data_IF_109796812634
#
_entry.id   IF_109796812634
#
_cell.length_a   1.000
_cell.length_b   1.000
_cell.length_c   1.000
_cell.angle_alpha   90.00
_cell.angle_beta   90.00
_cell.angle_gamma   90.00
#
_symmetry.space_group_name_H-M   'P 1'
#
loop_
_entity.id
_entity.type
_entity.pdbx_description
1 polymer ?
#
# COMPACT_ATOMS: atom_id res chain seq x y z
N UNK A 1 26.64 -10.96 3.51
CA UNK A 1 25.51 -10.66 3.84
C UNK A 1 24.40 -11.45 2.86
N UNK A 2 23.58 -11.71 3.58
CA UNK A 2 21.85 -12.06 2.55
C UNK A 2 20.83 -10.80 2.88
N UNK A 3 20.93 -10.09 1.68
CA UNK A 3 20.19 -8.93 1.53
C UNK A 3 18.06 -9.50 1.45
N UNK A 4 18.47 -10.22 0.90
CA UNK A 4 17.20 -10.83 0.43
C UNK A 4 16.50 -11.02 2.26
N UNK A 5 16.97 -11.83 2.42
CA UNK A 5 17.15 -11.78 4.33
C UNK A 5 16.84 -10.81 4.89
N UNK A 6 17.42 -9.64 4.68
CA UNK A 6 17.13 -8.65 5.30
C UNK A 6 16.07 -7.32 5.14
N UNK A 7 16.02 -7.66 4.12
CA UNK A 7 14.51 -6.86 3.16
C UNK A 7 13.41 -8.11 3.94
N UNK A 8 13.64 -9.58 3.82
CA UNK A 8 12.19 -10.22 4.63
C UNK A 8 11.94 -9.62 6.27
N UNK A 9 13.48 -9.63 6.87
CA UNK A 9 13.27 -9.33 8.01
C UNK A 9 12.83 -7.99 8.27
N UNK A 10 12.98 -6.80 7.75
CA UNK A 10 12.29 -5.66 8.01
C UNK A 10 10.48 -5.76 7.34
N UNK A 11 10.19 -6.50 6.19
CA UNK A 11 9.20 -6.53 5.64
C UNK A 11 8.53 -7.37 7.33
N UNK A 12 8.47 -8.54 7.14
CA UNK A 12 7.85 -9.03 8.75
C UNK A 12 7.41 -7.93 9.68
N UNK A 13 9.11 -7.28 10.13
CA UNK A 13 8.80 -6.37 11.34
C UNK A 13 7.33 -5.63 11.25
N UNK A 14 7.66 -4.81 10.37
CA UNK A 14 6.29 -3.41 9.38
C UNK A 14 4.97 -4.92 9.26
N UNK A 15 4.80 -5.43 8.95
CA UNK A 15 3.81 -6.00 8.96
C UNK A 15 3.16 -6.73 10.49
N UNK A 16 4.27 -6.86 10.92
CA UNK A 16 3.73 -7.46 13.00
C UNK A 16 3.55 -5.94 13.13
N UNK A 17 3.50 -4.75 12.93
CA UNK A 17 2.93 -3.50 13.55
C UNK A 17 1.77 -3.59 12.84
N UNK A 18 1.88 -2.88 12.00
CA UNK A 18 0.32 -2.46 11.13
C UNK A 18 -0.72 -3.65 11.53
N UNK A 19 -0.44 -5.02 11.53
CA UNK A 19 -1.46 -5.85 12.29
C UNK A 19 -2.17 -5.43 13.49
N UNK A 20 -1.73 -4.87 14.37
CA UNK A 20 -1.56 -4.76 15.73
C UNK A 20 -3.26 -3.86 15.56
N UNK A 21 -2.59 -2.29 15.05
CA UNK A 21 -3.88 -1.31 14.63
C UNK A 21 -4.77 -1.80 13.79
N UNK A 22 -4.38 -3.04 12.42
CA UNK A 22 -5.61 -3.69 11.49
C UNK A 22 -6.86 -4.29 12.70
N UNK A 23 -6.20 -5.39 13.66
CA UNK A 23 -6.76 -6.17 14.31
C UNK A 23 -7.37 -5.09 15.33
N UNK A 24 -7.10 -4.07 15.97
CA UNK A 24 -7.96 -3.22 16.50
C UNK A 24 -8.92 -2.18 15.98
N UNK A 25 -8.96 -2.36 14.45
CA UNK A 25 -10.30 -1.89 13.74
C UNK A 25 -10.60 -2.59 13.32
N UNK A 26 -10.81 -4.25 13.46
CA UNK A 26 -11.50 -5.14 13.22
C UNK A 26 -11.56 -5.51 11.87
N UNK A 27 -9.90 -5.26 11.30
CA UNK A 27 -9.83 -5.05 9.86
C UNK A 27 -8.53 -6.32 9.47
N UNK A 28 -8.98 -6.91 8.76
CA UNK A 28 -8.01 -8.42 8.44
C UNK A 28 -6.68 -7.88 7.30
N UNK A 29 -5.43 -8.55 7.57
CA UNK A 29 -4.19 -7.73 7.02
C UNK A 29 -4.40 -7.66 5.72
N UNK A 30 -5.00 -8.36 4.74
CA UNK A 30 -4.68 -8.16 2.78
C UNK A 30 -5.79 -6.71 3.18
N UNK A 31 -6.68 -6.57 3.68
CA UNK A 31 -7.80 -5.31 3.28
C UNK A 31 -7.17 -4.22 4.28
N UNK A 32 -6.38 -3.98 5.52
CA UNK A 32 -5.46 -3.39 6.03
C UNK A 32 -4.26 -2.46 4.86
N UNK A 33 -3.93 -3.56 4.19
CA UNK A 33 -2.76 -3.01 3.51
C UNK A 33 -3.27 -2.52 2.31
N UNK A 34 -4.26 -2.69 1.40
CA UNK A 34 -4.87 -1.90 0.57
C UNK A 34 -5.30 -0.74 1.21
N UNK A 35 -6.00 -0.64 2.28
CA UNK A 35 -6.49 0.86 2.88
C UNK A 35 -5.11 1.67 3.00
N UNK A 36 -4.31 1.08 3.58
CA UNK A 36 -2.73 1.69 3.91
C UNK A 36 -2.55 2.54 2.65
N UNK A 37 -2.35 1.43 1.20
CA UNK A 37 -2.39 2.03 -0.24
C UNK A 37 -3.00 2.97 -0.52
N UNK A 38 -3.99 2.95 -0.44
CA UNK A 38 -4.88 3.80 -0.98
C UNK A 38 -4.81 5.33 -0.07
N UNK A 39 -4.65 5.27 0.80
CA UNK A 39 -4.28 6.41 1.94
C UNK A 39 -2.88 7.24 1.85
N UNK A 40 -2.54 6.64 1.43
CA UNK A 40 -0.43 6.64 0.84
C UNK A 40 -0.66 7.65 -0.47
N UNK A 41 -1.09 6.71 -1.47
CA UNK A 41 -0.85 6.99 -2.77
C UNK A 41 -1.65 8.34 -3.44
N UNK A 42 -3.57 8.41 -2.39
CA UNK A 42 -4.29 9.20 -2.96
C UNK A 42 -3.56 10.76 -2.42
N UNK A 43 -2.64 11.20 -1.71
CA UNK A 43 -2.10 11.81 -1.26
C UNK A 43 -1.21 12.82 -2.71
N UNK A 44 -0.95 11.63 -3.72
CA UNK A 44 0.22 12.20 -4.83
C UNK A 44 -0.91 12.01 -6.18
N UNK A 45 -2.03 10.63 -6.36
CA UNK A 45 -2.71 10.34 -7.80
C UNK A 45 -3.94 10.10 -7.36
N UNK A 46 -4.79 10.46 -7.71
CA UNK A 46 -6.02 9.75 -7.86
C UNK A 46 -5.51 7.72 -7.93
N UNK A 47 -6.42 6.53 -7.38
CA UNK A 47 -5.95 5.12 -7.35
C UNK A 47 -6.86 5.41 -7.78
N UNK A 48 -6.88 3.82 -8.42
CA UNK A 48 -7.78 3.09 -9.59
C UNK A 48 -7.91 1.54 -8.93
N UNK A 49 -8.86 0.99 -9.20
CA UNK A 49 -8.61 -0.53 -8.92
C UNK A 49 -7.32 -1.24 -9.76
N UNK A 50 -6.95 -0.54 -11.17
CA UNK A 50 -5.53 -0.81 -11.76
C UNK A 50 -4.34 -1.46 -11.03
N UNK A 51 -4.03 0.10 -10.16
CA UNK A 51 -3.15 0.71 -9.47
C UNK A 51 -3.13 -0.62 -8.37
N UNK A 52 -4.29 -1.04 -7.64
CA UNK A 52 -4.49 -2.27 -6.26
C UNK A 52 -3.71 -3.15 -6.77
N UNK A 53 -4.24 -4.03 -7.79
CA UNK A 53 -3.55 -4.91 -8.67
C UNK A 53 -2.16 -5.04 -9.06
N UNK A 54 -1.67 -3.82 -9.66
CA UNK A 54 -0.62 -3.87 -9.57
C UNK A 54 0.60 -3.55 -8.37
N UNK A 55 0.55 -2.82 -7.79
CA UNK A 55 1.07 -3.13 -6.02
C UNK A 55 1.14 -4.47 -5.47
N UNK A 56 -0.16 -4.94 -5.66
CA UNK A 56 0.01 -5.87 -4.92
C UNK A 56 -0.28 -7.41 -5.69
N UNK A 57 0.47 -7.68 -7.04
CA UNK A 57 0.13 -8.75 -7.88
C UNK A 57 -0.62 -9.61 -7.77
N UNK A 58 -1.98 -9.01 -7.56
CA UNK A 58 -3.62 -9.80 -7.41
C UNK A 58 -4.21 -9.49 -8.79
N UNK A 59 -5.26 -10.83 -8.82
CA UNK A 59 -6.13 -10.31 -10.17
C UNK A 59 -6.99 -9.98 -10.05
N UNK A 60 -7.75 -9.35 -10.79
CA UNK A 60 -9.09 -8.16 -11.14
C UNK A 60 -9.91 -8.71 -10.01
N UNK A 61 -10.32 -10.05 -10.04
CA UNK A 61 -11.47 -10.42 -9.48
C UNK A 61 -10.96 -10.67 -7.82
N UNK A 62 -9.98 -11.24 -7.24
CA UNK A 62 -9.52 -10.79 -6.26
C UNK A 62 -9.65 -9.70 -5.66
N UNK A 63 -9.43 -8.27 -6.39
CA UNK A 63 -9.44 -7.19 -6.02
C UNK A 63 -10.78 -6.93 -6.13
N UNK A 64 -12.06 -6.81 -6.53
CA UNK A 64 -13.07 -6.52 -7.06
C UNK A 64 -13.99 -7.20 -5.53
N UNK A 65 -13.83 -8.30 -5.55
CA UNK A 65 -14.14 -8.79 -3.69
C UNK A 65 -13.84 -7.98 -2.42
N UNK A 66 -12.19 -7.76 -3.11
CA UNK A 66 -11.85 -7.08 -1.39
C UNK A 66 -12.21 -5.59 -1.58
N UNK A 67 -12.60 -4.84 -2.25
CA UNK A 67 -13.33 -3.77 -2.55
C UNK A 67 -14.47 -3.44 -2.30
N UNK A 68 -15.51 -4.57 -2.48
CA UNK A 68 -16.59 -4.99 -2.44
C UNK A 68 -16.78 -4.95 -1.05
N UNK A 69 -15.97 -5.82 -0.43
CA UNK A 69 -16.19 -6.00 1.12
C UNK A 69 -15.67 -4.96 2.07
N UNK A 70 -14.78 -3.92 1.12
CA UNK A 70 -14.43 -2.39 2.16
C UNK A 70 -15.50 -1.73 1.44
N UNK A 71 -16.27 -1.37 0.78
CA UNK A 71 -17.56 -0.30 0.31
C UNK A 71 -18.71 -1.37 1.56
N UNK A 72 -19.48 -2.47 1.22
CA UNK A 72 -20.09 -2.91 2.58
C UNK A 72 -19.43 -2.75 3.93
N UNK A 73 -18.66 -2.31 4.69
CA UNK A 73 -18.04 -1.75 5.52
C UNK A 73 -18.45 -0.36 5.61
N UNK A 74 -18.90 0.32 4.28
CA UNK A 74 -18.88 2.10 4.25
C UNK A 74 -17.65 2.39 4.85
N UNK A 75 -16.32 1.64 4.28
CA UNK A 75 -14.91 2.21 4.54
C UNK A 75 -14.25 3.36 3.44
N UNK A 76 -14.73 2.38 2.38
CA UNK A 76 -14.70 3.17 0.96
C UNK A 76 -15.52 3.41 -0.08
N UNK A 77 -15.49 4.75 -1.11
CA UNK A 77 -16.54 4.53 -1.80
C UNK A 77 -15.48 4.77 -3.15
N UNK A 78 -16.24 4.72 -4.72
CA UNK A 78 -15.76 4.73 -6.00
C UNK A 78 -16.70 5.54 -6.34
N UNK A 79 -15.77 6.73 -6.60
CA UNK A 79 -16.32 8.52 -7.37
C UNK A 79 -16.19 8.25 -8.90
N UNK A 80 -17.08 7.87 -9.48
CA UNK A 80 -16.30 8.62 -11.48
C UNK A 80 -16.06 9.37 -11.78
N UNK A 81 -14.68 9.32 -12.30
CA UNK A 81 -13.67 10.09 -12.37
C UNK A 81 -14.46 11.45 -13.28
N UNK A 82 -13.96 12.52 -13.41
CA UNK A 82 -14.78 13.54 -13.32
C UNK A 82 -14.19 13.63 -15.48
N UNK A 83 -13.38 12.94 -16.22
CA UNK A 83 -12.67 12.75 -17.29
C UNK A 83 -13.24 12.16 -17.65
N UNK A 84 -13.34 10.94 -16.91
CA UNK A 84 -13.76 9.67 -18.10
C UNK A 84 -14.99 8.76 -16.96
N UNK A 85 -15.60 8.88 -17.21
CA UNK A 85 -16.98 8.05 -15.97
C UNK A 85 -16.86 6.71 -15.82
N UNK A 86 -16.02 6.09 -16.89
CA UNK A 86 -15.74 4.57 -16.87
C UNK A 86 -14.73 4.04 -15.99
N UNK A 87 -13.94 4.96 -15.18
CA UNK A 87 -12.94 4.66 -14.18
C UNK A 87 -13.57 5.02 -12.71
N UNK A 88 -13.43 4.49 -11.99
CA UNK A 88 -13.53 5.35 -10.76
C UNK A 88 -12.54 5.30 -10.08
N UNK A 89 -12.47 6.41 -9.36
CA UNK A 89 -11.41 6.39 -8.56
C UNK A 89 -11.80 6.03 -6.77
N UNK A 90 -11.06 5.64 -6.02
CA UNK A 90 -11.10 5.26 -4.72
C UNK A 90 -11.03 5.70 -3.72
N UNK A 91 -12.10 5.99 -2.80
CA UNK A 91 -11.42 7.03 -1.73
C UNK A 91 -12.24 6.72 0.10
N UNK A 92 -11.77 7.23 0.99
CA UNK A 92 -11.95 6.69 2.01
C UNK A 92 -13.59 7.67 1.91
N UNK A 93 -14.47 6.94 2.65
CA UNK A 93 -15.64 7.73 3.27
C UNK A 93 -15.57 8.56 4.36
N UNK A 94 -16.56 9.20 4.43
CA UNK A 94 -16.82 10.22 5.69
C UNK A 94 -16.85 9.48 6.82
N UNK A 95 -17.79 8.19 6.94
CA UNK A 95 -17.93 7.76 8.00
C UNK A 95 -16.76 6.84 8.28
N UNK A 96 -15.65 6.98 7.60
CA UNK A 96 -14.68 6.10 7.67
C UNK A 96 -13.48 6.88 8.38
N UNK A 97 -13.84 8.76 8.60
CA UNK A 97 -12.88 9.56 9.18
C UNK A 97 -11.68 8.64 10.37
N UNK A 98 -12.74 8.02 11.46
CA UNK A 98 -11.91 7.21 12.65
C UNK A 98 -11.11 6.48 12.21
N UNK A 99 -11.08 5.47 11.11
CA UNK A 99 -10.33 4.51 10.60
C UNK A 99 -9.23 4.93 9.50
N UNK A 100 -9.32 5.87 8.73
CA UNK A 100 -8.44 6.77 8.27
C UNK A 100 -7.37 7.50 9.32
N UNK A 101 -7.59 8.22 10.09
CA UNK A 101 -6.85 8.94 11.36
C UNK A 101 -5.95 8.06 11.78
N UNK A 102 -6.84 6.82 12.44
CA UNK A 102 -5.73 5.68 13.23
C UNK A 102 -5.11 5.29 12.16
N UNK A 103 -5.05 4.68 11.11
CA UNK A 103 -4.26 4.06 10.04
C UNK A 103 -3.26 5.22 9.75
N UNK A 104 -3.25 6.46 9.66
CA UNK A 104 -2.62 7.67 9.26
C UNK A 104 -1.64 7.91 10.20
N UNK A 105 -2.47 7.58 11.86
CA UNK A 105 -1.18 7.83 12.89
C UNK A 105 -0.13 6.72 12.96
N UNK A 106 -0.72 5.18 12.87
CA UNK A 106 0.20 4.60 12.50
C UNK A 106 0.96 4.35 11.50
N UNK A 107 0.83 5.04 10.41
CA UNK A 107 1.61 4.90 9.47
C UNK A 107 2.86 5.89 9.42
N UNK A 108 2.60 7.50 10.05
CA UNK A 108 3.41 8.18 10.69
C UNK A 108 4.14 7.66 11.51
N UNK A 109 3.74 7.16 13.30
CA UNK A 109 4.95 6.91 13.61
C UNK A 109 5.78 5.76 13.58
N UNK A 110 5.75 4.37 12.49
CA UNK A 110 6.25 3.45 12.21
C UNK A 110 7.20 3.87 11.31
N UNK A 111 6.35 5.27 10.71
CA UNK A 111 7.95 5.58 10.02
C UNK A 111 9.08 6.52 10.74
N UNK A 112 8.52 7.68 11.45
CA UNK A 112 9.06 8.50 12.45
C UNK A 112 9.92 7.35 13.15
N UNK A 113 9.89 5.99 13.48
CA UNK A 113 10.49 5.09 14.43
C UNK A 113 11.47 4.54 13.39
N UNK A 114 11.35 3.90 12.21
CA UNK A 114 12.17 3.19 10.92
C UNK A 114 13.38 4.26 11.14
N UNK A 115 13.04 6.04 10.79
CA UNK A 115 14.24 6.34 10.72
C UNK A 115 15.16 7.16 11.43
N UNK A 116 14.86 6.65 12.67
CA UNK A 116 14.85 7.42 13.92
C UNK A 116 17.04 7.34 14.07
N UNK A 117 17.48 7.94 13.82
CA UNK A 117 19.33 8.13 13.98
C UNK A 117 19.53 7.88 12.64
N UNK A 118 18.57 7.54 11.05
CA UNK A 118 18.92 7.97 9.77
C UNK A 118 19.00 9.43 9.72
N UNK A 119 20.16 9.61 8.85
CA UNK A 119 19.99 10.99 8.13
C UNK A 119 19.31 11.31 6.99
N UNK A 120 19.44 12.45 6.24
CA UNK A 120 18.21 12.75 5.10
C UNK A 120 19.42 12.44 3.93
N UNK A 121 20.94 11.93 4.14
CA UNK A 121 21.40 11.98 3.02
C UNK A 121 21.33 10.16 2.96
N UNK A 122 21.32 9.69 4.03
CA UNK A 122 21.52 8.18 4.47
C UNK A 122 20.09 7.71 4.15
N UNK A 123 18.91 8.49 4.18
CA UNK A 123 17.89 8.17 3.61
C UNK A 123 17.53 7.97 1.98
N UNK A 124 18.03 8.92 1.40
CA UNK A 124 18.34 9.51 -0.01
C UNK A 124 18.94 7.97 -0.83
N UNK A 125 20.09 8.05 -0.33
CA UNK A 125 20.94 6.41 -0.69
C UNK A 125 20.62 5.39 -0.50
N UNK A 126 19.74 5.26 0.47
CA UNK A 126 18.34 3.81 0.82
C UNK A 126 17.67 3.69 -0.73
N UNK A 127 16.69 5.39 -0.45
CA UNK A 127 16.05 5.20 -1.64
C UNK A 127 16.70 4.54 -3.27
N UNK A 128 17.60 5.50 -3.75
CA UNK A 128 18.06 5.37 -4.66
C UNK A 128 18.73 3.96 -4.95
N UNK A 129 19.32 2.94 -4.10
CA UNK A 129 19.74 1.92 -3.62
C UNK A 129 18.38 1.51 -3.96
N UNK A 130 17.21 1.49 -3.53
CA UNK A 130 15.87 0.28 -3.56
C UNK A 130 15.40 0.64 -5.10
N UNK A 131 15.83 1.15 -5.20
CA UNK A 131 14.87 1.87 -7.08
C UNK A 131 15.76 1.25 -7.83
N UNK A 132 17.04 1.02 -7.70
CA UNK A 132 17.99 0.19 -8.59
C UNK A 132 17.63 -1.35 -8.36
N UNK A 133 17.27 -2.10 -7.34
CA UNK A 133 17.15 -3.39 -6.85
C UNK A 133 15.50 -3.55 -7.66
N UNK A 134 14.85 -2.59 -7.62
CA UNK A 134 13.43 -2.90 -8.40
C UNK A 134 13.93 -2.67 -10.03
N UNK A 135 13.69 -2.29 -10.28
CA UNK A 135 14.76 -1.98 -11.63
C UNK A 135 14.78 -3.63 -12.10
N UNK A 136 16.31 -3.86 -11.61
CA UNK A 136 16.64 -5.49 -12.18
C UNK A 136 15.72 -6.47 -11.57
N UNK A 137 14.71 -6.17 -10.59
CA UNK A 137 13.65 -7.46 -10.65
C UNK A 137 12.73 -7.00 -11.68
N UNK A 138 12.53 -6.14 -11.96
CA UNK A 138 11.45 -5.58 -13.43
C UNK A 138 12.06 -5.82 -14.46
N UNK A 139 12.90 -5.82 -14.65
CA UNK A 139 14.12 -6.26 -15.94
C UNK A 139 13.76 -7.70 -16.08
N UNK A 140 14.30 -8.63 -15.38
CA UNK A 140 14.10 -10.02 -15.13
C UNK A 140 13.06 -10.62 -15.59
N UNK A 141 11.87 -10.28 -15.18
CA UNK A 141 10.81 -10.53 -15.20
C UNK A 141 10.00 -10.29 -16.68
N UNK A 142 10.41 -8.95 -17.26
CA UNK A 142 10.30 -9.09 -18.38
C UNK A 142 10.94 -10.23 -18.94
N UNK A 143 11.96 -10.01 -19.52
CA UNK A 143 12.95 -11.09 -20.28
C UNK A 143 12.50 -12.29 -19.99
N UNK A 144 12.17 -12.92 -19.02
CA UNK A 144 11.62 -14.46 -18.31
C UNK A 144 10.16 -14.72 -19.07
N UNK A 145 9.34 -13.40 -19.23
CA UNK A 145 7.61 -13.65 -20.12
C UNK A 145 7.78 -14.17 -21.64
N UNK A 146 7.00 -15.19 -22.02
CA UNK A 146 7.47 -15.77 -23.00
C UNK A 146 6.84 -15.22 -23.58
N UNK A 147 7.12 -15.03 -25.09
CA UNK A 147 6.44 -14.47 -26.13
C UNK A 147 5.30 -14.78 -26.61
#
# INVERSE_FOLDING_TARGET
MDIGKIINHLSSRLKSRSQVVHTSLGIGNAQGKILNFILVESTLHPVYQKDIEREFFLRPSTVTEMLKSLESRDLIVRIPDENDGRFKRIAFTEKAAAVKDALNQEIHETEALLLRGISEQELMEFTRITEKMLQNLDSEEKSSSPQ
#
